data_IF_274957145835
#
_entry.id   IF_274957145835
#
_cell.length_a   1.000
_cell.length_b   1.000
_cell.length_c   1.000
_cell.angle_alpha   90.00
_cell.angle_beta   90.00
_cell.angle_gamma   90.00
#
_symmetry.space_group_name_H-M   'P 1'
#
loop_
_entity.id
_entity.type
_entity.pdbx_description
1 polymer ?
#
# COMPACT_ATOMS: atom_id res chain seq x y z
N UNK A 1 -24.89 41.82 24.03
CA UNK A 1 -25.35 40.90 23.97
C UNK A 1 -24.72 39.64 23.83
N UNK A 2 -24.14 39.82 22.42
CA UNK A 2 -23.52 38.75 21.60
C UNK A 2 -22.29 38.19 22.54
N UNK A 3 -21.52 39.39 22.92
CA UNK A 3 -19.97 39.30 23.38
C UNK A 3 -19.96 38.23 24.93
N UNK A 4 -21.03 38.68 25.53
CA UNK A 4 -20.85 38.46 26.98
C UNK A 4 -21.92 36.59 26.45
N UNK A 5 -22.49 36.05 25.22
CA UNK A 5 -22.88 34.71 25.47
C UNK A 5 -21.57 33.84 25.23
N UNK A 6 -20.97 34.97 24.04
CA UNK A 6 -19.65 34.44 24.10
C UNK A 6 -18.39 33.74 24.88
N UNK A 7 -18.31 34.68 26.07
CA UNK A 7 -17.56 34.77 27.06
C UNK A 7 -18.06 33.59 27.73
N UNK A 8 -19.66 33.55 28.08
CA UNK A 8 -20.48 32.51 28.66
C UNK A 8 -19.84 31.49 28.41
N UNK A 9 -20.17 30.77 27.25
CA UNK A 9 -20.13 29.52 26.63
C UNK A 9 -18.54 28.52 26.54
N UNK A 10 -17.41 29.69 26.62
CA UNK A 10 -16.11 29.51 26.95
C UNK A 10 -16.09 29.11 28.36
N UNK A 11 -16.32 29.69 29.13
CA UNK A 11 -16.68 29.53 30.75
C UNK A 11 -17.03 28.29 30.99
N UNK A 12 -18.31 27.40 30.38
CA UNK A 12 -18.70 26.14 30.36
C UNK A 12 -17.78 25.16 29.80
N UNK A 13 -17.14 25.41 28.91
CA UNK A 13 -16.24 24.78 28.17
C UNK A 13 -15.20 24.48 28.92
N UNK A 14 -14.01 25.34 29.38
CA UNK A 14 -13.42 25.22 30.59
C UNK A 14 -13.50 24.26 32.07
N UNK A 15 -15.15 24.29 32.51
CA UNK A 15 -15.68 23.89 33.78
C UNK A 15 -15.85 22.48 32.89
N UNK A 16 -16.22 21.92 32.07
CA UNK A 16 -16.48 21.02 31.33
C UNK A 16 -15.31 19.95 31.50
N UNK A 17 -14.20 20.59 30.81
CA UNK A 17 -12.74 20.10 30.49
C UNK A 17 -12.15 19.93 31.91
N UNK A 18 -12.26 20.48 32.98
CA UNK A 18 -11.58 20.13 34.21
C UNK A 18 -12.58 19.05 35.16
N UNK A 19 -13.62 19.20 34.95
CA UNK A 19 -14.53 18.15 35.45
C UNK A 19 -13.97 16.56 34.78
N UNK A 20 -13.64 16.61 33.57
CA UNK A 20 -12.97 15.35 32.72
C UNK A 20 -11.92 14.95 33.52
N UNK A 21 -10.61 15.77 33.65
CA UNK A 21 -9.64 15.35 34.12
C UNK A 21 -9.75 15.15 35.60
N UNK A 22 -10.56 15.36 36.87
CA UNK A 22 -10.53 15.32 37.58
C UNK A 22 -10.93 14.22 37.90
N UNK A 23 -12.68 13.89 37.32
CA UNK A 23 -13.17 12.62 37.27
C UNK A 23 -11.74 11.27 36.82
N UNK A 24 -10.83 11.46 35.92
CA UNK A 24 -9.97 10.53 35.36
C UNK A 24 -8.98 10.14 36.43
N UNK A 25 -8.50 11.08 37.10
CA UNK A 25 -7.39 11.41 38.41
C UNK A 25 -7.91 10.65 39.54
N UNK A 26 -9.61 10.95 39.73
CA UNK A 26 -9.45 9.66 40.83
C UNK A 26 -10.40 8.45 41.00
N UNK A 27 -10.24 7.64 39.51
CA UNK A 27 -10.60 6.63 38.46
C UNK A 27 -9.07 5.95 38.71
N UNK A 28 -8.25 6.71 38.51
CA UNK A 28 -6.84 6.04 38.72
C UNK A 28 -6.15 6.02 40.09
N UNK A 29 -6.83 6.56 41.13
CA UNK A 29 -6.45 6.27 42.42
C UNK A 29 -6.89 5.62 43.21
N UNK A 30 -8.14 4.84 42.44
CA UNK A 30 -8.62 4.01 43.34
C UNK A 30 -8.81 2.53 43.10
N UNK A 31 -7.50 2.08 42.12
CA UNK A 31 -7.50 0.72 42.54
C UNK A 31 -6.04 0.50 42.62
N UNK A 32 -6.60 -1.24 43.66
CA UNK A 32 -5.73 -1.54 44.07
C UNK A 32 -4.30 -2.35 43.92
N UNK A 33 -3.30 -1.87 44.38
CA UNK A 33 -2.13 -2.09 43.78
C UNK A 33 -1.67 -3.66 43.94
N UNK A 34 -1.86 -4.67 43.38
CA UNK A 34 -0.95 -5.80 43.36
C UNK A 34 0.06 -5.64 43.87
N UNK A 35 0.77 -6.75 44.70
CA UNK A 35 2.17 -6.49 45.62
C UNK A 35 2.51 -7.83 44.41
N UNK A 36 3.47 -7.63 43.84
CA UNK A 36 4.60 -8.73 43.15
C UNK A 36 5.13 -9.47 44.50
N UNK A 37 5.16 -10.69 44.83
CA UNK A 37 6.10 -11.26 45.52
C UNK A 37 7.08 -12.00 44.31
N UNK A 38 8.45 -11.26 44.77
CA UNK A 38 9.37 -12.39 44.13
C UNK A 38 9.71 -13.28 44.94
N UNK A 39 10.26 -14.62 44.17
CA UNK A 39 10.55 -15.61 44.88
C UNK A 39 12.01 -15.40 44.40
N UNK A 40 12.76 -15.52 46.22
CA UNK A 40 14.08 -15.62 46.40
C UNK A 40 14.84 -16.80 45.64
N UNK A 41 16.49 -16.93 45.24
CA UNK A 41 16.94 -17.50 44.58
C UNK A 41 18.08 -18.35 44.88
N UNK A 42 17.44 -19.61 45.74
CA UNK A 42 18.18 -20.70 46.25
C UNK A 42 19.99 -21.15 45.21
N UNK A 43 21.07 -20.85 45.41
CA UNK A 43 21.97 -21.41 45.00
C UNK A 43 22.39 -22.83 45.18
N UNK A 44 22.10 -23.73 44.14
CA UNK A 44 22.42 -25.21 44.37
C UNK A 44 23.98 -25.39 43.67
N UNK A 45 24.25 -25.99 44.25
CA UNK A 45 26.15 -26.03 44.07
C UNK A 45 26.28 -27.82 43.69
N UNK A 46 26.58 -28.03 42.19
CA UNK A 46 26.70 -29.45 41.94
C UNK A 46 27.72 -29.42 41.42
N UNK A 47 28.67 -30.62 41.30
CA UNK A 47 30.48 -30.74 41.06
C UNK A 47 30.69 -31.12 39.65
N UNK A 48 31.37 -31.40 38.98
CA UNK A 48 32.00 -31.27 37.73
C UNK A 48 31.77 -32.93 37.33
N UNK A 49 31.42 -33.17 36.37
CA UNK A 49 31.31 -34.29 35.21
C UNK A 49 32.58 -34.28 34.66
N UNK A 50 33.84 -35.24 34.57
CA UNK A 50 34.65 -35.67 33.54
C UNK A 50 34.36 -35.58 32.17
N UNK A 51 35.21 -35.02 31.65
CA UNK A 51 35.91 -35.44 30.05
C UNK A 51 36.13 -36.97 29.83
N UNK A 52 35.58 -37.93 29.21
CA UNK A 52 35.46 -38.79 28.17
C UNK A 52 35.88 -38.72 26.97
N UNK A 53 37.54 -39.29 26.41
CA UNK A 53 37.46 -39.15 24.95
C UNK A 53 37.44 -40.44 24.68
N UNK A 54 37.33 -40.70 23.39
CA UNK A 54 36.68 -41.50 21.73
C UNK A 54 37.63 -42.46 21.76
N UNK A 55 36.72 -43.78 21.91
CA UNK A 55 37.42 -45.23 21.50
C UNK A 55 37.48 -45.44 19.68
N UNK A 56 38.02 -45.78 19.08
CA UNK A 56 38.60 -46.03 17.53
C UNK A 56 37.27 -47.61 17.14
N UNK A 57 37.35 -46.78 15.72
CA UNK A 57 37.19 -47.76 14.78
C UNK A 57 37.38 -49.20 14.75
N UNK A 58 36.98 -50.21 14.47
CA UNK A 58 37.22 -50.95 13.33
C UNK A 58 36.85 -51.35 11.80
N UNK A 59 37.58 -51.37 10.58
CA UNK A 59 37.77 -51.53 9.46
C UNK A 59 36.48 -52.77 8.65
N UNK A 60 36.07 -52.91 7.97
CA UNK A 60 35.47 -53.06 6.74
C UNK A 60 35.62 -54.44 6.68
N UNK A 61 34.63 -55.21 5.74
CA UNK A 61 35.25 -55.94 4.36
C UNK A 61 34.67 -55.32 3.22
N UNK A 62 35.41 -54.89 2.07
CA UNK A 62 34.80 -54.94 0.60
C UNK A 62 33.90 -56.24 0.18
N UNK A 63 32.96 -55.54 -0.53
CA UNK A 63 31.85 -56.63 -1.31
C UNK A 63 31.47 -55.78 -3.02
N UNK A 64 32.16 -56.66 -3.54
CA UNK A 64 32.23 -56.68 -5.33
C UNK A 64 30.78 -56.14 -5.78
N UNK A 65 31.29 -54.78 -6.46
CA UNK A 65 29.76 -54.41 -7.29
C UNK A 65 29.39 -55.32 -8.24
N UNK A 66 28.00 -55.30 -9.14
CA UNK A 66 27.73 -56.16 -9.87
C UNK A 66 27.52 -54.72 -11.22
N UNK A 67 27.26 -55.44 -12.33
CA UNK A 67 27.55 -54.08 -13.53
C UNK A 67 26.21 -53.05 -13.38
N UNK A 68 26.52 -52.46 -14.44
CA UNK A 68 25.63 -51.13 -14.39
C UNK A 68 24.59 -51.22 -15.94
N UNK A 69 23.20 -51.41 -15.76
CA UNK A 69 22.93 -51.40 -17.37
C UNK A 69 23.35 -49.94 -17.97
N UNK A 70 23.17 -50.14 -19.22
CA UNK A 70 23.17 -49.25 -19.67
C UNK A 70 22.16 -48.09 -20.15
N UNK A 71 22.45 -46.95 -19.38
CA UNK A 71 21.36 -45.65 -19.96
C UNK A 71 21.16 -45.56 -21.53
N UNK A 72 20.02 -45.70 -22.08
CA UNK A 72 19.57 -44.92 -23.36
C UNK A 72 19.84 -43.48 -23.30
N UNK A 73 20.43 -42.92 -24.65
CA UNK A 73 19.97 -41.77 -24.78
C UNK A 73 19.47 -40.70 -24.69
N UNK A 74 19.08 -39.49 -24.38
CA UNK A 74 18.19 -39.13 -24.03
C UNK A 74 18.63 -37.90 -24.98
N UNK A 75 17.80 -37.31 -25.55
CA UNK A 75 18.05 -36.47 -26.49
C UNK A 75 18.06 -35.23 -25.94
N UNK A 76 19.38 -34.52 -26.20
CA UNK A 76 19.73 -32.91 -25.20
C UNK A 76 18.60 -31.77 -26.02
N UNK A 77 17.21 -31.78 -25.26
CA UNK A 77 16.43 -31.01 -26.18
C UNK A 77 17.27 -29.32 -24.86
N UNK A 78 17.89 -28.58 -26.22
CA UNK A 78 17.75 -27.10 -25.92
C UNK A 78 17.09 -26.45 -25.83
N UNK A 79 16.79 -25.77 -24.56
CA UNK A 79 15.39 -24.93 -24.55
C UNK A 79 15.60 -23.18 -25.29
N UNK A 80 14.35 -23.96 -26.03
CA UNK A 80 14.27 -22.66 -27.34
C UNK A 80 14.42 -21.54 -26.50
N UNK A 81 14.86 -20.67 -26.29
CA UNK A 81 13.99 -19.38 -26.27
C UNK A 81 12.85 -19.01 -26.77
N UNK A 82 12.02 -18.44 -26.09
CA UNK A 82 10.42 -18.35 -26.53
C UNK A 82 10.71 -17.25 -26.99
N UNK A 83 10.24 -17.67 -28.54
CA UNK A 83 10.10 -16.96 -30.11
C UNK A 83 8.91 -16.02 -29.18
N UNK A 84 8.91 -14.59 -29.06
CA UNK A 84 8.21 -13.58 -28.62
C UNK A 84 7.65 -13.16 -29.97
N UNK A 85 6.23 -14.05 -30.43
CA UNK A 85 5.57 -14.12 -31.55
C UNK A 85 5.27 -12.70 -31.92
N UNK A 86 5.37 -12.09 -33.31
CA UNK A 86 5.50 -10.77 -34.50
C UNK A 86 3.47 -10.05 -33.78
N UNK A 87 2.90 -11.05 -33.41
CA UNK A 87 1.33 -11.29 -32.69
C UNK A 87 1.13 -10.30 -31.55
N UNK A 88 2.12 -10.84 -30.34
CA UNK A 88 2.18 -9.94 -29.30
C UNK A 88 2.82 -8.57 -29.32
N UNK A 89 3.68 -8.06 -30.36
CA UNK A 89 4.15 -6.57 -30.47
C UNK A 89 2.80 -6.06 -31.52
N UNK A 90 2.23 -6.60 -32.23
CA UNK A 90 1.25 -5.80 -33.19
C UNK A 90 0.32 -5.65 -31.89
N UNK A 91 -0.30 -6.69 -31.21
CA UNK A 91 -1.58 -6.55 -30.11
C UNK A 91 -1.16 -4.91 -29.02
N UNK A 92 0.45 -5.47 -28.63
CA UNK A 92 0.63 -4.21 -27.72
C UNK A 92 0.50 -3.13 -28.16
N UNK A 93 1.25 -2.84 -29.70
CA UNK A 93 0.76 -1.63 -30.20
C UNK A 93 -0.59 -1.46 -30.32
N UNK A 94 -1.45 -1.82 -30.81
CA UNK A 94 -2.68 -1.56 -30.69
C UNK A 94 -3.24 -1.37 -29.65
N UNK A 95 -3.13 -1.78 -28.28
CA UNK A 95 -3.50 -1.56 -26.82
C UNK A 95 -3.15 -0.08 -26.70
N UNK A 96 -1.67 0.45 -26.89
CA UNK A 96 -1.14 1.63 -26.71
C UNK A 96 -2.17 2.40 -27.45
N UNK A 97 -2.00 2.27 -28.66
CA UNK A 97 -3.24 3.09 -29.82
C UNK A 97 -4.21 3.21 -29.12
N UNK A 98 -5.08 2.57 -28.71
CA UNK A 98 -6.13 2.57 -28.27
C UNK A 98 -6.49 3.64 -26.69
N UNK A 99 -5.24 3.68 -25.86
CA UNK A 99 -5.06 4.20 -24.72
C UNK A 99 -4.83 5.83 -25.18
N UNK A 100 -3.50 6.27 -25.92
CA UNK A 100 -3.67 7.23 -26.92
C UNK A 100 -4.80 7.87 -27.47
N UNK A 101 -5.43 7.27 -28.22
CA UNK A 101 -6.63 7.84 -28.48
C UNK A 101 -8.28 8.27 -27.31
N UNK A 102 -8.05 7.24 -26.60
CA UNK A 102 -8.82 7.55 -25.45
C UNK A 102 -8.39 8.93 -24.56
N UNK A 103 -6.96 9.36 -24.45
CA UNK A 103 -5.98 10.46 -23.89
C UNK A 103 -6.70 11.37 -24.45
N UNK A 104 -6.14 11.69 -25.61
CA UNK A 104 -6.48 12.35 -26.91
C UNK A 104 -7.92 13.48 -26.79
N UNK A 105 -8.92 12.32 -26.53
CA UNK A 105 -9.96 12.69 -26.21
C UNK A 105 -10.69 13.44 -25.07
N UNK A 106 -9.50 13.13 -24.21
CA UNK A 106 -9.88 13.86 -22.48
C UNK A 106 -9.52 15.47 -22.59
N UNK A 107 -10.12 16.48 -22.05
CA UNK A 107 -9.97 17.76 -21.59
C UNK A 107 -8.86 17.72 -20.34
N UNK A 108 -8.12 18.83 -20.55
CA UNK A 108 -7.28 19.47 -19.53
C UNK A 108 -7.51 18.43 -18.15
N UNK A 109 -8.99 19.37 -18.29
CA UNK A 109 -9.39 18.85 -16.57
C UNK A 109 -9.98 17.98 -16.16
N UNK A 110 -10.46 16.72 -17.42
CA UNK A 110 -10.66 15.19 -17.05
C UNK A 110 -9.42 14.98 -16.84
N UNK A 111 -7.94 15.53 -17.13
CA UNK A 111 -6.66 14.36 -17.04
C UNK A 111 -6.05 14.79 -15.65
N UNK A 112 -6.32 16.26 -15.27
CA UNK A 112 -5.64 16.43 -13.75
C UNK A 112 -6.58 15.86 -13.02
N UNK A 113 -8.45 15.73 -13.18
CA UNK A 113 -9.07 15.00 -12.17
C UNK A 113 -8.38 13.57 -12.17
N UNK A 114 -8.01 12.81 -13.18
CA UNK A 114 -7.83 11.55 -13.03
C UNK A 114 -6.31 11.41 -12.36
N UNK A 115 -5.77 12.24 -11.80
CA UNK A 115 -4.44 12.10 -10.84
C UNK A 115 -4.76 11.92 -9.52
N UNK A 116 -6.42 12.40 -9.10
CA UNK A 116 -6.36 12.41 -7.90
C UNK A 116 -7.46 10.76 -7.75
N UNK A 117 -7.14 10.42 -6.17
CA UNK A 117 -7.51 9.34 -5.46
C UNK A 117 -8.16 10.06 -4.21
N UNK A 118 -9.45 9.73 -4.42
CA UNK A 118 -9.87 10.63 -2.65
C UNK A 118 -11.44 9.77 -2.22
N UNK A 119 -11.56 10.09 -0.97
CA UNK A 119 -12.85 9.17 -0.38
C UNK A 119 -14.28 9.80 -1.09
N UNK A 120 -15.31 8.97 -0.72
CA UNK A 120 -16.80 9.02 -1.47
C UNK A 120 -17.08 10.66 -0.49
N UNK A 121 -16.66 10.83 0.52
CA UNK A 121 -16.85 12.27 1.59
C UNK A 121 -16.13 13.55 0.96
N UNK A 122 -14.85 13.44 0.75
CA UNK A 122 -14.05 14.16 0.39
C UNK A 122 -14.96 14.53 -1.45
N UNK A 123 -15.31 13.87 -1.78
CA UNK A 123 -15.64 14.15 -3.12
C UNK A 123 -17.06 14.76 -3.56
N UNK A 124 -18.36 14.15 -2.37
CA UNK A 124 -19.26 14.68 -2.53
C UNK A 124 -20.01 15.34 -1.16
N UNK A 125 -19.32 16.03 0.17
CA UNK A 125 -19.22 16.43 0.79
C UNK A 125 -20.03 15.85 1.86
N UNK A 126 -20.44 14.61 1.90
CA UNK A 126 -21.29 14.21 2.54
C UNK A 126 -20.80 13.92 4.02
N UNK A 127 -21.12 13.24 5.00
CA UNK A 127 -19.92 13.00 6.72
C UNK A 127 -20.01 11.58 6.36
N UNK A 128 -20.39 10.45 6.15
CA UNK A 128 -20.10 8.80 5.80
C UNK A 128 -21.01 8.83 4.64
N UNK A 129 -20.15 8.39 3.93
CA UNK A 129 -21.60 7.78 2.18
C UNK A 129 -21.40 6.52 2.53
N UNK A 130 -22.28 5.60 2.72
CA UNK A 130 -22.87 4.23 2.43
C UNK A 130 -23.78 4.04 1.53
N UNK A 131 -23.90 4.80 0.57
CA UNK A 131 -24.18 4.52 -0.85
C UNK A 131 -24.11 5.84 -1.68
N UNK A 132 -24.19 5.25 -3.72
CA UNK A 132 -24.11 6.27 -4.07
C UNK A 132 -24.99 6.20 -4.83
N UNK A 133 -25.24 7.67 -4.51
CA UNK A 133 -26.88 8.00 -5.85
C UNK A 133 -26.66 9.37 -6.34
N UNK A 134 -27.66 10.44 -6.46
CA UNK A 134 -27.54 11.74 -7.54
C UNK A 134 -26.37 12.33 -6.99
N UNK A 135 -26.48 12.75 -5.88
CA UNK A 135 -25.16 13.07 -5.29
C UNK A 135 -23.59 12.79 -5.95
N UNK A 136 -23.43 11.60 -5.41
CA UNK A 136 -22.11 10.84 -6.41
C UNK A 136 -22.21 11.20 -7.58
N UNK A 137 -23.12 10.70 -8.06
CA UNK A 137 -23.33 11.09 -9.69
C UNK A 137 -23.29 12.45 -10.26
N UNK A 138 -23.99 13.51 -9.75
CA UNK A 138 -23.30 14.77 -10.07
C UNK A 138 -22.21 15.26 -9.29
N UNK A 139 -21.52 14.62 -8.58
CA UNK A 139 -20.29 14.91 -8.49
C UNK A 139 -19.15 14.55 -9.05
N UNK A 140 -19.17 13.01 -9.25
CA UNK A 140 -18.35 12.51 -10.49
C UNK A 140 -18.66 13.02 -12.04
N UNK A 141 -19.58 13.84 -12.27
CA UNK A 141 -19.91 14.82 -13.57
C UNK A 141 -18.95 15.77 -13.56
N UNK A 142 -18.72 16.12 -12.20
CA UNK A 142 -18.05 17.46 -12.42
C UNK A 142 -16.61 17.21 -11.78
N UNK A 143 -16.14 16.02 -11.14
CA UNK A 143 -15.00 15.60 -10.78
C UNK A 143 -14.72 14.32 -11.27
N UNK A 144 -14.28 14.39 -12.43
CA UNK A 144 -13.71 12.72 -12.60
C UNK A 144 -12.83 12.13 -12.07
N UNK A 145 -12.57 11.90 -11.30
CA UNK A 145 -11.47 11.51 -10.51
C UNK A 145 -11.05 10.11 -10.62
N UNK A 146 -10.08 9.96 -10.39
CA UNK A 146 -9.35 8.94 -10.95
C UNK A 146 -9.33 7.06 -10.42
N UNK A 147 -9.74 7.67 -8.74
CA UNK A 147 -10.17 6.43 -8.23
C UNK A 147 -10.84 6.58 -6.77
N UNK A 148 -11.50 6.12 -5.96
CA UNK A 148 -11.79 5.94 -4.88
C UNK A 148 -11.51 5.15 -3.61
N UNK A 149 -11.17 5.65 -2.44
CA UNK A 149 -10.74 4.73 -1.50
C UNK A 149 -11.80 4.77 -0.16
N UNK A 150 -12.29 3.48 0.26
CA UNK A 150 -13.27 2.79 1.02
C UNK A 150 -12.63 2.77 2.24
N UNK A 151 -13.23 3.13 3.25
CA UNK A 151 -13.06 2.61 4.69
C UNK A 151 -13.89 1.76 5.09
N UNK A 152 -13.60 1.89 6.40
CA UNK A 152 -14.62 0.44 7.35
C UNK A 152 -16.06 0.73 7.47
N UNK A 153 -16.09 2.33 7.30
CA UNK A 153 -17.27 3.19 8.03
C UNK A 153 -18.10 3.05 6.50
N UNK A 154 -17.70 2.61 5.50
CA UNK A 154 -18.54 3.05 4.41
C UNK A 154 -19.40 1.38 4.22
N UNK A 155 -18.59 0.61 4.86
CA UNK A 155 -19.15 -1.02 4.25
C UNK A 155 -20.08 -1.37 5.73
N UNK A 156 -21.17 -1.17 4.99
CA UNK A 156 -22.33 -1.88 6.74
C UNK A 156 -22.50 -3.80 5.75
N UNK A 157 -22.73 -3.55 4.93
CA UNK A 157 -22.79 -5.02 5.11
C UNK A 157 -22.54 -5.71 3.11
N UNK A 158 -22.49 -6.86 2.52
CA UNK A 158 -22.16 -7.17 1.36
C UNK A 158 -23.23 -6.49 0.02
N UNK A 159 -23.91 -6.72 0.72
CA UNK A 159 -25.55 -6.44 -0.35
C UNK A 159 -25.43 -5.27 -1.12
N UNK A 160 -24.98 -4.07 0.86
CA UNK A 160 -25.37 -2.60 0.28
C UNK A 160 -24.09 -2.05 -0.57
N UNK A 161 -22.56 -2.81 0.31
CA UNK A 161 -21.22 -2.30 -0.54
C UNK A 161 -21.49 -2.93 -1.96
N UNK A 162 -21.72 -3.67 -2.73
CA UNK A 162 -22.35 -4.23 -3.94
C UNK A 162 -22.66 -3.24 -5.05
N UNK A 163 -23.72 -2.39 -4.00
CA UNK A 163 -24.73 -1.74 -4.62
C UNK A 163 -23.85 -0.71 -5.20
N UNK A 164 -23.43 0.05 -3.64
CA UNK A 164 -22.76 1.35 -3.92
C UNK A 164 -21.67 1.55 -4.72
N UNK A 165 -20.66 0.26 -5.08
CA UNK A 165 -19.85 0.37 -5.41
C UNK A 165 -20.13 -0.15 -7.32
N UNK A 166 -20.76 -0.48 -7.41
CA UNK A 166 -21.71 -0.67 -8.99
C UNK A 166 -22.04 0.52 -9.62
N UNK A 167 -23.05 1.47 -8.38
CA UNK A 167 -23.88 2.67 -8.94
C UNK A 167 -22.50 3.75 -8.86
N UNK A 168 -21.69 3.92 -8.09
CA UNK A 168 -20.32 4.83 -8.35
C UNK A 168 -19.67 4.78 -9.75
N UNK A 169 -19.13 3.27 -10.44
CA UNK A 169 -18.66 2.82 -11.19
C UNK A 169 -19.53 3.20 -12.31
N UNK A 170 -20.89 2.91 -12.23
CA UNK A 170 -21.67 3.83 -13.30
C UNK A 170 -21.92 4.78 -13.62
N UNK A 171 -22.06 5.49 -12.56
CA UNK A 171 -21.81 7.32 -13.04
C UNK A 171 -20.43 7.75 -13.46
N UNK A 172 -19.43 6.88 -13.48
CA UNK A 172 -17.88 7.29 -13.81
C UNK A 172 -17.91 7.56 -15.42
N UNK A 173 -17.29 8.55 -15.62
CA UNK A 173 -17.27 9.13 -16.96
C UNK A 173 -16.08 8.02 -17.90
N UNK A 174 -14.58 7.76 -16.88
CA UNK A 174 -13.76 7.13 -17.16
C UNK A 174 -13.46 6.19 -15.61
N UNK A 175 -13.73 5.40 -15.97
CA UNK A 175 -13.84 4.02 -15.09
C UNK A 175 -12.62 4.17 -13.83
N UNK A 176 -13.14 4.11 -12.53
CA UNK A 176 -12.37 4.49 -11.24
C UNK A 176 -11.92 3.00 -10.77
N UNK A 177 -10.48 3.38 -10.18
CA UNK A 177 -10.43 2.46 -9.37
C UNK A 177 -10.87 2.73 -7.78
N UNK A 178 -11.42 1.35 -7.65
CA UNK A 178 -12.23 1.05 -6.63
C UNK A 178 -11.49 0.27 -5.30
N UNK A 179 -11.01 1.07 -4.42
CA UNK A 179 -9.64 1.07 -3.49
C UNK A 179 -10.04 0.63 -2.03
N UNK A 180 -9.59 -0.18 -1.72
CA UNK A 180 -9.57 -0.32 0.31
C UNK A 180 -8.38 -1.03 0.49
N UNK A 181 -8.07 -0.73 1.63
CA UNK A 181 -6.58 -1.21 2.73
C UNK A 181 -7.41 -3.07 3.25
N UNK A 182 -7.08 -4.13 2.71
CA UNK A 182 -7.48 -5.24 3.18
C UNK A 182 -6.25 -5.99 3.19
N UNK A 183 -5.35 -5.69 4.36
CA UNK A 183 -3.85 -6.35 4.39
C UNK A 183 -3.68 -7.21 5.26
N UNK A 184 -4.92 -7.66 5.90
CA UNK A 184 -5.20 -8.68 6.76
C UNK A 184 -4.79 -8.16 8.54
N UNK A 185 -5.10 -8.94 9.27
CA UNK A 185 -4.52 -8.38 10.87
C UNK A 185 -5.22 -6.93 11.70
N UNK A 186 -4.53 -6.49 12.07
CA UNK A 186 -5.91 -4.78 12.21
C UNK A 186 -5.61 -3.96 11.23
N UNK A 187 -5.21 -4.28 9.88
CA UNK A 187 -5.62 -3.50 8.89
C UNK A 187 -5.95 -4.31 7.49
N UNK A 188 -7.90 -3.67 7.74
CA UNK A 188 -8.37 -5.10 7.26
C UNK A 188 -10.01 -4.17 7.57
N UNK A 189 -10.42 -3.47 6.60
CA UNK A 189 -11.40 -2.96 5.92
C UNK A 189 -13.02 -3.57 5.90
N UNK A 190 -12.99 -4.91 5.14
CA UNK A 190 -13.88 -5.82 4.87
C UNK A 190 -13.80 -7.15 5.44
N UNK A 191 -13.13 -7.69 5.96
CA UNK A 191 -12.92 -9.00 6.72
C UNK A 191 -13.14 -8.40 7.75
N UNK A 192 -12.52 -7.66 8.72
CA UNK A 192 -12.95 -7.29 10.11
C UNK A 192 -14.46 -6.92 10.39
N UNK A 193 -15.08 -6.91 9.28
CA UNK A 193 -16.79 -7.34 9.37
C UNK A 193 -17.36 -7.60 8.66
N UNK A 194 -18.21 -8.89 9.76
CA UNK A 194 -18.63 -10.37 9.08
C UNK A 194 -19.99 -10.33 8.54
N UNK A 195 -20.49 -8.93 7.95
CA UNK A 195 -21.41 -8.87 7.07
C UNK A 195 -21.18 -8.74 5.82
N UNK A 196 -19.61 -7.93 5.70
CA UNK A 196 -19.43 -8.27 4.52
C UNK A 196 -19.40 -9.44 3.81
N UNK A 197 -19.10 -10.82 4.63
CA UNK A 197 -18.63 -12.00 3.61
C UNK A 197 -17.23 -12.53 3.03
N UNK A 198 -16.64 -11.25 3.59
CA UNK A 198 -15.07 -11.54 3.35
C UNK A 198 -14.17 -12.29 4.31
N UNK A 199 -13.15 -12.69 3.74
CA UNK A 199 -12.35 -13.74 4.54
C UNK A 199 -11.74 -12.76 5.40
N UNK A 200 -11.47 -12.87 6.98
CA UNK A 200 -10.19 -11.98 7.77
C UNK A 200 -9.17 -12.83 8.19
N UNK A 201 -8.25 -12.42 7.47
CA UNK A 201 -6.71 -13.22 7.33
C UNK A 201 -6.09 -12.73 8.62
N UNK A 202 -4.98 -13.49 9.21
CA UNK A 202 -4.10 -13.03 9.74
C UNK A 202 -3.31 -11.71 9.79
N UNK A 203 -2.61 -11.48 10.45
CA UNK A 203 -1.39 -9.92 10.25
C UNK A 203 -0.05 -10.74 9.64
N UNK A 204 0.72 -9.82 8.58
CA UNK A 204 1.43 -10.48 8.07
C UNK A 204 2.47 -10.90 8.38
N UNK A 205 2.82 -10.52 9.67
CA UNK A 205 3.55 -11.04 10.51
C UNK A 205 3.76 -12.80 10.74
N UNK A 206 2.77 -13.41 10.90
CA UNK A 206 2.37 -14.51 11.05
C UNK A 206 2.29 -15.74 9.66
N UNK A 207 1.97 -14.84 8.79
CA UNK A 207 2.46 -15.80 7.02
C UNK A 207 3.97 -15.54 7.32
N UNK A 208 5.11 -14.65 7.63
CA UNK A 208 6.31 -14.27 7.45
C UNK A 208 7.29 -15.50 8.31
N UNK A 209 6.15 -15.83 9.65
CA UNK A 209 7.08 -16.52 10.67
C UNK A 209 6.71 -18.10 10.10
N UNK A 210 5.80 -18.06 9.27
CA UNK A 210 5.52 -19.96 8.37
C UNK A 210 6.46 -19.54 7.32
N UNK A 211 6.57 -18.46 6.63
CA UNK A 211 7.26 -18.62 5.22
C UNK A 211 6.61 -19.75 4.10
N UNK A 212 5.49 -19.89 4.01
CA UNK A 212 5.22 -20.43 2.82
C UNK A 212 4.35 -19.69 2.08
N UNK A 213 4.95 -19.03 0.88
CA UNK A 213 4.62 -18.36 -0.20
C UNK A 213 3.10 -19.59 -0.91
N UNK A 214 2.98 -19.88 -1.17
CA UNK A 214 1.97 -20.96 -1.20
C UNK A 214 0.47 -20.49 -0.40
N UNK A 215 0.41 -20.75 0.69
CA UNK A 215 -0.52 -20.25 1.70
C UNK A 215 -0.49 -18.53 1.23
N UNK A 216 0.13 -17.55 1.19
CA UNK A 216 0.61 -16.08 1.37
C UNK A 216 -0.60 -15.87 -0.21
N UNK A 217 0.12 -17.13 -1.50
CA UNK A 217 -0.63 -16.82 -2.62
C UNK A 217 -2.22 -16.90 -2.38
N UNK A 218 -2.66 -17.77 -1.65
CA UNK A 218 -3.52 -18.28 -1.64
C UNK A 218 -4.82 -16.77 -0.83
N UNK A 219 -4.18 -16.74 0.15
CA UNK A 219 -4.43 -15.15 0.79
C UNK A 219 -4.93 -14.02 -0.50
N UNK A 220 -3.95 -14.18 -1.01
CA UNK A 220 -3.94 -13.02 -2.30
C UNK A 220 -5.23 -13.22 -2.93
N UNK A 221 -4.98 -14.66 -3.81
CA UNK A 221 -6.15 -14.63 -4.86
C UNK A 221 -7.61 -15.02 -3.93
N UNK A 222 -7.62 -15.34 -2.93
CA UNK A 222 -8.83 -15.22 -2.18
C UNK A 222 -9.45 -13.29 -1.68
N UNK A 223 -8.77 -12.90 -1.25
CA UNK A 223 -9.27 -11.20 -1.14
C UNK A 223 -9.39 -10.59 -2.78
N UNK A 224 -8.59 -11.70 -3.65
CA UNK A 224 -9.03 -10.63 -4.85
C UNK A 224 -10.47 -11.38 -5.50
N UNK A 225 -10.65 -12.55 -5.00
CA UNK A 225 -12.06 -13.05 -5.30
C UNK A 225 -13.01 -12.60 -4.83
N UNK A 226 -12.83 -12.51 -3.43
CA UNK A 226 -14.01 -11.75 -2.66
C UNK A 226 -14.35 -10.52 -2.70
N UNK A 227 -13.50 -9.53 -2.52
CA UNK A 227 -13.21 -8.14 -2.49
C UNK A 227 -13.69 -7.74 -3.73
N UNK A 228 -12.99 -8.79 -5.23
CA UNK A 228 -13.71 -8.70 -6.72
C UNK A 228 -15.23 -8.64 -6.67
N UNK A 229 -15.69 -9.57 -6.02
CA UNK A 229 -17.34 -10.06 -6.12
C UNK A 229 -18.07 -9.07 -5.47
N UNK A 230 -17.55 -8.18 -4.42
CA UNK A 230 -18.10 -6.85 -4.19
C UNK A 230 -17.90 -5.24 -4.75
N UNK A 231 -17.02 -5.43 -6.03
CA UNK A 231 -16.80 -4.76 -7.08
C UNK A 231 -15.49 -3.95 -6.86
N UNK A 232 -14.62 -4.14 -5.62
CA UNK A 232 -13.38 -3.38 -5.56
C UNK A 232 -12.67 -4.20 -6.75
N UNK A 233 -11.59 -3.27 -7.33
CA UNK A 233 -10.63 -3.55 -8.44
C UNK A 233 -9.35 -3.46 -7.97
N UNK A 234 -9.02 -2.74 -6.47
CA UNK A 234 -7.76 -2.19 -6.34
C UNK A 234 -7.80 -2.53 -4.84
N UNK A 235 -6.25 -3.54 -4.13
CA UNK A 235 -6.41 -3.32 -2.66
C UNK A 235 -4.81 -2.62 -2.67
N UNK A 236 -4.99 -2.02 -1.58
CA UNK A 236 -3.37 -1.22 -1.28
C UNK A 236 -2.95 -2.04 -0.05
N UNK A 237 -2.62 -3.08 -0.67
CA UNK A 237 -2.08 -4.56 -0.34
C UNK A 237 -0.89 -5.04 -1.19
N UNK A 238 0.54 -5.67 -0.87
CA UNK A 238 0.98 -6.14 0.44
C UNK A 238 1.97 -4.60 0.85
N UNK A 239 1.66 -4.68 2.06
CA UNK A 239 3.07 -3.90 2.91
C UNK A 239 4.33 -4.63 2.36
N UNK A 240 5.09 -3.94 1.71
CA UNK A 240 6.59 -4.55 1.52
C UNK A 240 7.49 -4.07 2.68
N UNK A 241 7.29 -3.19 3.43
CA UNK A 241 8.68 -2.47 4.47
C UNK A 241 8.85 -3.78 5.52
N UNK A 242 10.25 -3.86 5.73
CA UNK A 242 11.06 -4.55 6.27
C UNK A 242 10.92 -3.58 7.77
N UNK A 243 10.42 -4.28 8.58
CA UNK A 243 10.95 -4.01 10.26
C UNK A 243 12.12 -4.22 10.41
N UNK A 244 13.13 -3.22 10.28
CA UNK A 244 14.38 -3.53 11.13
C UNK A 244 14.57 -3.18 12.30
N UNK A 245 14.15 -2.13 12.97
CA UNK A 245 13.31 -1.10 14.13
C UNK A 245 12.50 -1.95 15.21
N UNK A 246 12.57 -2.77 15.86
CA UNK A 246 11.95 -3.46 17.02
C UNK A 246 10.64 -2.30 17.53
N UNK A 247 10.98 -1.28 17.81
CA UNK A 247 10.00 -0.07 18.12
C UNK A 247 8.99 0.01 17.38
N UNK A 248 9.43 0.01 15.94
CA UNK A 248 8.19 0.38 14.75
C UNK A 248 7.40 -0.05 15.55
N UNK A 249 6.10 0.79 16.07
CA UNK A 249 5.13 -0.06 16.18
C UNK A 249 3.37 0.15 15.23
N UNK A 250 3.82 1.36 14.35
CA UNK A 250 3.48 1.60 12.81
C UNK A 250 3.30 0.56 11.97
N UNK A 251 4.11 -0.12 11.43
CA UNK A 251 4.21 -1.34 10.52
C UNK A 251 4.62 -2.18 11.32
N UNK A 252 5.03 -2.55 12.67
CA UNK A 252 4.82 -3.57 13.18
C UNK A 252 4.85 -5.02 12.49
N UNK A 253 3.62 -5.74 13.13
CA UNK A 253 3.10 -6.95 12.47
C UNK A 253 2.28 -6.42 11.09
N UNK A 254 2.50 -5.62 10.63
CA UNK A 254 1.80 -5.06 9.37
C UNK A 254 3.09 -5.96 7.95
N UNK A 255 4.40 -6.00 8.42
CA UNK A 255 5.79 -6.66 8.01
C UNK A 255 5.72 -7.82 7.72
N UNK A 256 5.80 -8.52 6.65
CA UNK A 256 5.68 -9.91 6.42
C UNK A 256 7.13 -10.38 7.69
N UNK A 257 8.28 -9.94 7.77
CA UNK A 257 9.53 -10.25 8.47
C UNK A 257 10.56 -9.24 8.45
N UNK A 258 11.15 -9.28 8.98
CA UNK A 258 12.59 -8.73 9.77
C UNK A 258 13.76 -8.75 8.80
N UNK A 259 13.80 -9.92 8.19
CA UNK A 259 14.58 -10.86 6.83
C UNK A 259 14.49 -10.08 5.40
N UNK A 260 14.55 -9.28 4.97
CA UNK A 260 14.58 -8.53 3.62
C UNK A 260 13.81 -9.80 2.52
N UNK A 261 14.76 -11.14 2.92
CA UNK A 261 14.68 -12.16 1.70
C UNK A 261 13.20 -12.95 1.49
N UNK A 262 12.61 -13.11 3.39
CA UNK A 262 11.59 -13.65 3.38
C UNK A 262 10.57 -12.82 3.13
N UNK A 263 10.46 -11.51 3.31
CA UNK A 263 9.67 -10.16 3.17
C UNK A 263 9.23 -10.07 2.11
N UNK A 264 10.50 -10.25 0.73
CA UNK A 264 10.46 -10.26 -0.51
C UNK A 264 9.26 -11.60 -0.88
N UNK A 265 9.59 -12.54 -0.72
CA UNK A 265 9.25 -14.16 -1.15
C UNK A 265 7.62 -13.54 -0.84
N UNK A 266 7.40 -13.16 0.29
CA UNK A 266 6.19 -13.33 0.80
C UNK A 266 5.16 -12.30 -0.03
N UNK A 267 5.84 -10.83 -0.14
CA UNK A 267 5.19 -9.86 -0.97
C UNK A 267 5.29 -10.01 -2.51
N UNK A 268 6.23 -11.04 -3.00
CA UNK A 268 5.99 -11.37 -4.11
C UNK A 268 4.59 -12.19 -4.55
N UNK A 269 4.76 -13.43 -3.28
CA UNK A 269 3.46 -14.84 -3.26
C UNK A 269 2.04 -13.84 -3.36
N UNK A 270 2.17 -12.69 -2.86
CA UNK A 270 0.77 -12.01 -2.18
C UNK A 270 0.59 -11.04 -3.82
N UNK A 271 1.62 -10.33 -4.53
CA UNK A 271 1.21 -9.50 -5.44
C UNK A 271 1.19 -11.03 -6.58
N UNK A 272 1.23 -11.76 -6.81
CA UNK A 272 1.11 -13.23 -7.59
C UNK A 272 -0.41 -13.23 -7.91
N UNK A 273 -0.48 -14.01 -6.24
CA UNK A 273 -2.03 -13.92 -5.98
C UNK A 273 -3.30 -12.97 -6.55
N UNK A 274 -2.71 -11.32 -6.01
CA UNK A 274 -4.14 -10.60 -6.15
C UNK A 274 -4.38 -10.05 -7.59
N UNK A 275 -3.32 -10.10 -8.21
CA UNK A 275 -2.83 -9.47 -10.11
C UNK A 275 -3.88 -10.72 -10.69
N UNK A 276 -3.72 -11.98 -10.69
CA UNK A 276 -3.93 -13.63 -11.10
C UNK A 276 -5.58 -13.05 -10.83
N UNK A 277 -6.06 -12.97 -9.85
CA UNK A 277 -7.53 -12.29 -9.47
C UNK A 277 -8.03 -11.04 -10.08
N UNK A 278 -7.70 -10.39 -11.12
CA UNK A 278 -7.31 -9.44 -11.48
C UNK A 278 -7.87 -8.20 -10.57
N UNK A 279 -6.99 -8.04 -9.11
CA UNK A 279 -7.23 -6.77 -8.53
C UNK A 279 -5.74 -6.36 -8.34
N UNK A 280 -5.70 -4.91 -8.73
CA UNK A 280 -4.21 -4.25 -8.71
C UNK A 280 -3.86 -4.55 -7.12
N UNK A 281 -2.50 -4.69 -6.97
CA UNK A 281 -1.54 -4.73 -5.96
C UNK A 281 -1.48 -3.24 -5.89
N UNK A 282 -0.67 -2.38 -4.76
CA UNK A 282 0.17 -1.54 -4.16
C UNK A 282 0.84 -1.77 -3.32
N UNK A 283 2.14 -1.54 -3.42
CA UNK A 283 3.38 -1.75 -2.68
C UNK A 283 3.31 -0.69 -2.10
N UNK A 284 3.71 -1.18 -0.62
CA UNK A 284 3.79 0.41 0.25
C UNK A 284 4.67 -0.15 1.56
N UNK A 285 5.11 0.90 2.25
CA UNK A 285 5.52 1.85 1.49
C UNK A 285 6.45 2.45 1.40
N UNK A 286 6.82 2.63 0.17
CA UNK A 286 8.10 3.34 -0.29
C UNK A 286 9.04 4.70 -0.05
N UNK A 287 10.59 4.83 0.64
CA UNK A 287 11.63 3.78 0.24
C UNK A 287 11.74 2.95 1.25
N UNK A 288 10.32 2.75 2.32
CA UNK A 288 10.85 1.23 3.39
C UNK A 288 10.34 2.20 5.19
N UNK A 289 9.45 2.17 5.42
CA UNK A 289 8.76 2.43 6.50
C UNK A 289 9.55 1.99 7.93
N UNK A 290 9.79 0.75 7.61
CA UNK A 290 10.28 -0.16 8.66
C UNK A 290 11.26 0.04 9.72
N UNK A 291 12.23 0.67 9.23
CA UNK A 291 13.22 1.53 9.95
C UNK A 291 12.54 2.71 11.49
N UNK A 292 11.85 3.23 11.26
CA UNK A 292 11.79 4.63 11.54
C UNK A 292 11.15 4.24 12.83
N UNK A 293 11.15 5.11 13.89
CA UNK A 293 10.29 5.15 15.37
C UNK A 293 9.35 6.22 15.44
N UNK A 294 9.24 6.81 14.28
CA UNK A 294 7.70 7.99 14.89
C UNK A 294 6.59 7.40 13.27
N UNK A 295 5.84 7.44 13.84
CA UNK A 295 4.19 7.63 12.98
C UNK A 295 4.20 8.81 12.40
N UNK A 296 3.96 8.77 11.16
CA UNK A 296 3.84 9.76 9.49
C UNK A 296 2.52 10.50 9.89
N UNK A 297 1.80 10.19 10.70
CA UNK A 297 0.21 10.38 11.10
C UNK A 297 0.40 11.65 12.08
N UNK A 298 1.29 10.91 13.23
CA UNK A 298 1.42 12.16 14.43
C UNK A 298 2.49 13.59 13.76
N UNK A 299 3.42 13.49 12.63
CA UNK A 299 4.16 14.75 12.32
C UNK A 299 4.96 14.05 11.16
N UNK A 300 6.14 14.70 10.99
CA UNK A 300 8.14 14.58 10.41
C UNK A 300 8.22 13.06 10.95
N UNK A 301 8.85 12.07 10.09
CA UNK A 301 8.98 10.48 10.55
C UNK A 301 10.51 11.09 9.57
N UNK A 302 11.58 10.50 10.19
CA UNK A 302 12.91 10.70 9.80
C UNK A 302 13.93 9.31 9.44
N UNK A 303 14.44 8.71 8.43
CA UNK A 303 15.19 8.11 8.42
C UNK A 303 16.79 8.30 8.00
N UNK A 304 17.76 7.69 8.60
CA UNK A 304 19.12 7.85 8.03
C UNK A 304 19.97 6.58 7.52
N UNK A 305 18.94 5.88 6.95
CA UNK A 305 19.26 4.96 5.91
C UNK A 305 19.98 4.78 4.85
N UNK A 306 21.16 5.08 4.92
CA UNK A 306 22.07 4.76 3.52
C UNK A 306 21.06 4.52 2.22
N UNK A 307 21.89 4.77 0.77
CA UNK A 307 21.75 4.18 0.08
C UNK A 307 21.89 2.49 -0.26
N UNK A 308 23.03 2.16 -0.09
CA UNK A 308 23.49 1.00 0.20
C UNK A 308 22.75 -0.30 1.35
N UNK A 309 22.10 0.81 2.38
CA UNK A 309 21.22 0.11 3.03
C UNK A 309 20.19 -0.20 2.69
N UNK A 310 19.19 0.65 1.97
CA UNK A 310 18.10 0.24 1.50
C UNK A 310 18.53 -0.41 0.22
N UNK A 311 19.27 -0.39 -0.05
CA UNK A 311 19.17 -1.65 -1.29
C UNK A 311 19.33 -2.99 -1.32
N UNK A 312 20.23 -2.89 0.05
CA UNK A 312 20.48 -4.32 0.97
C UNK A 312 19.52 -4.84 1.42
N UNK A 313 18.40 -4.27 1.59
CA UNK A 313 17.29 -4.56 2.80
C UNK A 313 15.84 -3.78 2.49
N UNK A 314 15.69 -2.87 2.31
CA UNK A 314 14.09 -2.20 2.20
C UNK A 314 14.10 -2.27 0.95
N UNK A 315 14.87 -2.10 -0.02
CA UNK A 315 14.20 -2.96 -0.90
C UNK A 315 13.62 -3.75 -1.90
N UNK A 316 14.29 -4.64 -1.37
CA UNK A 316 14.26 -5.92 -1.68
C UNK A 316 12.97 -6.45 -2.04
N UNK A 317 12.02 -6.51 -0.63
CA UNK A 317 10.73 -6.88 -1.39
C UNK A 317 9.68 -6.04 -2.23
N UNK A 318 10.16 -4.80 -2.64
CA UNK A 318 9.62 -4.19 -3.18
C UNK A 318 10.12 -4.56 -5.07
N UNK A 319 11.59 -4.60 -5.16
CA UNK A 319 12.07 -5.26 -6.43
C UNK A 319 10.88 -7.09 -6.52
N UNK A 320 11.29 -7.35 -5.43
CA UNK A 320 10.44 -8.34 -5.37
C UNK A 320 9.31 -8.68 -6.16
N UNK A 321 8.29 -7.63 -5.60
CA UNK A 321 6.60 -7.29 -6.04
C UNK A 321 7.25 -6.43 -7.47
N UNK A 322 7.88 -5.65 -7.48
CA UNK A 322 8.10 -5.23 -9.38
C UNK A 322 8.39 -6.42 -9.80
N UNK A 323 9.31 -7.53 -10.02
CA UNK A 323 9.71 -8.25 -10.50
C UNK A 323 8.19 -9.21 -10.82
N UNK A 324 7.19 -9.02 -9.84
CA UNK A 324 6.39 -10.11 -10.27
C UNK A 324 4.94 -9.19 -11.25
N UNK A 325 4.79 -7.95 -11.27
CA UNK A 325 4.25 -7.21 -11.95
C UNK A 325 3.35 -6.23 -11.06
N UNK A 326 3.93 -6.00 -9.82
CA UNK A 326 2.79 -4.91 -9.21
C UNK A 326 2.64 -3.70 -10.09
N UNK A 327 1.37 -3.28 -10.23
CA UNK A 327 0.90 -2.48 -11.09
C UNK A 327 1.13 -0.92 -10.30
N UNK A 328 1.32 -0.74 -9.07
CA UNK A 328 1.10 0.69 -8.39
C UNK A 328 2.42 -0.14 -7.05
N UNK A 329 2.88 1.63 -6.97
CA UNK A 329 3.38 1.35 -5.81
C UNK A 329 3.33 2.99 -5.01
N UNK A 330 2.66 2.78 -3.84
CA UNK A 330 2.65 4.13 -2.42
C UNK A 330 3.96 4.46 -1.96
N UNK A 331 4.17 5.73 -2.20
CA UNK A 331 5.23 6.40 -1.27
C UNK A 331 4.82 6.92 -0.39
N UNK A 332 5.56 6.63 0.89
CA UNK A 332 5.75 7.17 2.41
C UNK A 332 6.05 8.31 2.21
N UNK A 333 5.50 9.29 3.69
CA UNK A 333 5.85 10.50 3.92
C UNK A 333 6.69 10.91 4.30
N UNK A 334 8.05 10.21 4.32
CA UNK A 334 9.22 9.46 5.25
C UNK A 334 10.30 10.28 4.80
N UNK A 335 10.93 11.53 5.17
CA UNK A 335 12.03 12.13 4.92
C UNK A 335 13.39 10.92 5.32
N UNK A 336 14.08 11.02 4.14
CA UNK A 336 14.91 10.33 4.31
C UNK A 336 16.19 11.20 4.13
N UNK A 337 17.05 11.58 5.16
CA UNK A 337 18.09 12.59 4.98
C UNK A 337 19.37 12.51 4.25
N UNK A 338 19.56 10.76 3.61
CA UNK A 338 20.83 10.61 2.80
C UNK A 338 19.82 10.90 1.20
N UNK A 339 18.85 10.64 1.63
CA UNK A 339 18.42 10.94 -0.30
C UNK A 339 18.07 12.53 -0.35
N UNK A 340 17.04 12.66 0.52
CA UNK A 340 16.57 14.25 -0.31
C UNK A 340 16.20 14.61 1.58
N UNK A 341 15.89 15.85 1.68
CA UNK A 341 15.50 16.68 2.37
C UNK A 341 14.10 16.96 2.62
N UNK A 342 13.23 16.59 1.57
CA UNK A 342 11.64 16.16 1.60
C UNK A 342 11.41 14.70 1.68
N UNK A 343 9.89 15.40 2.20
CA UNK A 343 9.14 13.91 2.09
C UNK A 343 9.09 13.38 0.87
N UNK A 344 9.27 11.71 1.18
CA UNK A 344 10.15 10.75 0.31
C UNK A 344 8.71 10.91 -1.54
N UNK A 345 7.06 11.19 -0.92
CA UNK A 345 6.55 11.42 -2.17
C UNK A 345 6.52 12.74 -2.78
N UNK A 346 7.33 13.87 -1.92
CA UNK A 346 7.55 15.07 -2.53
C UNK A 346 8.98 15.57 -3.05
N UNK A 347 9.42 13.97 -3.41
CA UNK A 347 11.58 14.22 -3.28
C UNK A 347 11.49 13.23 -5.12
N UNK A 348 11.94 14.09 -5.89
CA UNK A 348 12.66 13.75 -7.29
C UNK A 348 13.34 12.62 -7.54
N UNK A 349 14.14 12.74 -6.21
CA UNK A 349 15.25 11.88 -5.99
C UNK A 349 14.95 10.72 -5.59
N UNK A 350 13.72 10.30 -4.82
CA UNK A 350 13.22 9.01 -3.99
C UNK A 350 12.44 8.47 -5.76
N UNK A 351 11.89 9.39 -6.43
CA UNK A 351 10.93 8.81 -7.43
C UNK A 351 12.07 7.97 -8.18
N UNK A 352 13.22 9.18 -8.68
CA UNK A 352 13.85 8.61 -10.06
C UNK A 352 14.40 7.25 -9.55
N UNK A 353 15.25 7.05 -8.41
CA UNK A 353 15.09 5.70 -7.21
C UNK A 353 14.32 4.75 -8.08
N UNK A 354 13.40 4.56 -7.62
CA UNK A 354 12.30 3.38 -7.74
C UNK A 354 11.72 3.39 -9.35
N UNK A 355 12.07 4.32 -10.42
CA UNK A 355 11.30 4.56 -11.48
C UNK A 355 13.41 3.71 -12.45
N UNK A 356 14.23 4.34 -11.92
CA UNK A 356 15.56 4.22 -12.63
C UNK A 356 15.98 3.01 -11.89
N UNK A 357 16.49 2.33 -10.71
CA UNK A 357 17.34 1.40 -10.36
C UNK A 357 16.22 0.50 -9.62
N UNK A 358 14.56 0.49 -9.33
CA UNK A 358 14.06 -0.84 -9.36
C UNK A 358 13.51 -1.09 -11.14
N UNK A 359 13.17 0.15 -11.73
CA UNK A 359 12.87 0.13 -13.17
C UNK A 359 11.51 -0.37 -12.97
N UNK A 360 10.87 -0.10 -12.15
CA UNK A 360 9.14 0.19 -12.08
C UNK A 360 8.79 1.25 -13.21
N UNK A 361 7.58 0.55 -13.37
CA UNK A 361 7.19 1.28 -14.67
C UNK A 361 5.41 1.60 -14.40
N UNK A 362 4.76 0.98 -13.66
CA UNK A 362 3.29 1.25 -13.04
C UNK A 362 2.68 2.65 -12.51
N UNK A 363 1.85 2.91 -12.03
CA UNK A 363 1.56 4.05 -11.07
C UNK A 363 2.34 4.04 -9.50
N UNK A 364 2.88 5.25 -9.68
CA UNK A 364 3.29 5.51 -8.33
C UNK A 364 2.45 6.27 -7.41
N UNK A 365 1.60 6.25 -6.69
CA UNK A 365 0.88 7.13 -5.91
C UNK A 365 1.19 7.47 -4.58
N UNK A 366 0.88 8.42 -4.01
CA UNK A 366 1.42 9.10 -2.26
C UNK A 366 0.73 8.42 -1.05
N UNK A 367 1.36 8.41 -0.13
CA UNK A 367 0.31 8.42 0.83
C UNK A 367 -0.74 9.16 1.37
N UNK A 368 -1.31 8.92 1.83
CA UNK A 368 -2.69 10.11 2.33
C UNK A 368 -2.13 11.28 2.60
N UNK A 369 -1.61 12.25 1.95
CA UNK A 369 -2.13 14.11 1.97
C UNK A 369 -2.66 14.43 2.96
N UNK A 370 -3.54 13.61 3.65
CA UNK A 370 -4.49 14.12 5.05
C UNK A 370 -3.33 14.21 6.24
N UNK A 371 -2.25 13.20 6.31
CA UNK A 371 -1.70 12.92 7.15
C UNK A 371 -0.46 14.29 7.60
N UNK A 372 -0.24 14.30 8.43
CA UNK A 372 0.32 15.45 9.75
C UNK A 372 1.52 15.82 9.19
N UNK A 373 2.44 14.72 8.64
CA UNK A 373 3.70 14.70 7.82
C UNK A 373 3.57 15.92 6.58
N UNK A 374 2.48 16.18 6.16
CA UNK A 374 2.34 16.57 4.85
C UNK A 374 1.14 18.35 5.45
N UNK A 375 0.33 17.64 5.84
CA UNK A 375 -0.46 18.79 6.27
C UNK A 375 -0.12 19.96 7.33
N UNK A 376 1.03 20.26 8.02
CA UNK A 376 1.20 20.78 8.81
C UNK A 376 2.56 21.29 8.07
N UNK A 377 3.00 21.31 7.28
CA UNK A 377 4.34 21.96 6.18
C UNK A 377 3.60 22.47 5.03
N UNK A 378 2.73 21.94 4.09
CA UNK A 378 2.49 21.84 2.59
C UNK A 378 0.86 22.32 2.48
N UNK A 379 0.23 23.65 1.88
CA UNK A 379 -0.94 23.47 1.26
C UNK A 379 -1.13 22.21 0.32
N UNK A 380 -2.47 21.98 -0.07
CA UNK A 380 -3.22 20.80 -0.48
C UNK A 380 -2.71 21.47 -2.23
N UNK A 381 -2.84 22.37 -2.48
CA UNK A 381 -1.96 22.34 -3.95
C UNK A 381 -0.91 22.67 -4.39
N UNK A 382 -0.20 23.51 -3.10
CA UNK A 382 1.35 22.98 -3.21
C UNK A 382 1.91 21.42 -2.91
N UNK A 383 1.34 20.91 -2.40
CA UNK A 383 1.74 19.18 -1.69
C UNK A 383 1.69 18.64 -3.54
N UNK A 384 0.06 18.82 -3.99
CA UNK A 384 0.14 18.16 -5.26
C UNK A 384 1.02 18.63 -6.33
N UNK A 385 0.96 19.79 -6.32
CA UNK A 385 2.43 20.53 -7.61
C UNK A 385 3.49 19.66 -7.13
N UNK A 386 3.92 19.60 -6.12
CA UNK A 386 5.02 19.30 -5.89
C UNK A 386 5.26 17.88 -6.00
N UNK A 387 4.65 16.97 -5.58
CA UNK A 387 4.37 15.23 -6.10
C UNK A 387 4.29 15.41 -7.33
N UNK A 388 3.58 15.79 -7.93
CA UNK A 388 3.83 15.89 -9.67
C UNK A 388 4.97 16.38 -10.49
N UNK A 389 5.74 17.67 -9.96
CA UNK A 389 7.03 17.64 -10.05
C UNK A 389 8.06 16.75 -9.84
N UNK A 390 7.51 15.70 -8.62
CA UNK A 390 8.71 14.45 -8.61
C UNK A 390 8.54 13.55 -9.48
N UNK A 391 7.62 13.35 -10.04
CA UNK A 391 7.06 12.43 -11.24
C UNK A 391 6.08 11.19 -10.13
N UNK A 392 5.87 11.31 -9.43
CA UNK A 392 4.19 10.91 -9.19
C UNK A 392 3.08 11.10 -9.99
N UNK A 393 2.36 9.53 -10.01
CA UNK A 393 1.00 9.51 -10.69
C UNK A 393 -0.17 10.29 -10.56
N UNK A 394 -0.36 10.03 -9.02
CA UNK A 394 -1.39 9.94 -8.41
C UNK A 394 -1.09 10.68 -6.84
N UNK A 395 -2.39 11.25 -6.64
CA UNK A 395 -2.49 12.16 -4.86
C UNK A 395 -3.51 11.33 -4.48
N UNK A 396 -3.10 10.72 -3.42
CA UNK A 396 -4.01 10.26 -2.19
C UNK A 396 -4.87 10.92 -1.26
N UNK A 397 -6.00 11.29 -1.41
CA UNK A 397 -6.62 12.16 -0.36
C UNK A 397 -6.03 13.60 -0.09
N UNK A 398 -6.11 14.00 -0.73
CA UNK A 398 -5.71 15.75 -0.55
C UNK A 398 -6.39 16.17 0.35
N UNK A 399 -6.14 16.75 1.73
CA UNK A 399 -6.94 17.34 2.73
C UNK A 399 -7.80 18.03 1.92
N UNK A 400 -7.66 19.34 1.02
CA UNK A 400 -8.46 19.76 0.39
C UNK A 400 -8.77 19.41 -1.55
N UNK A 401 -9.60 18.43 -1.62
CA UNK A 401 -9.63 18.35 -3.23
C UNK A 401 -9.57 19.36 -4.58
N UNK A 402 -10.24 19.97 -3.98
CA UNK A 402 -10.66 21.16 -5.02
C UNK A 402 -9.40 22.13 -4.88
N UNK A 403 -8.62 22.72 -3.59
CA UNK A 403 -7.40 22.85 -3.78
C UNK A 403 -6.63 22.06 -4.32
N UNK A 404 -6.09 20.96 -4.44
CA UNK A 404 -5.41 20.41 -5.06
C UNK A 404 -5.54 20.38 -6.47
N UNK A 405 -6.73 20.36 -6.95
CA UNK A 405 -7.00 20.54 -8.72
C UNK A 405 -6.92 22.08 -9.03
N UNK A 406 -7.15 22.91 -7.89
CA UNK A 406 -6.51 24.20 -8.49
C UNK A 406 -5.35 24.70 -8.58
N UNK A 407 -4.25 24.41 -7.68
CA UNK A 407 -2.97 23.94 -7.93
C UNK A 407 -2.21 23.56 -8.72
N UNK A 408 -2.85 22.63 -9.26
CA UNK A 408 -2.45 21.47 -10.52
C UNK A 408 -2.68 22.37 -11.84
N UNK A 409 -3.85 22.30 -11.74
CA UNK A 409 -4.52 23.66 -13.13
C UNK A 409 -3.42 24.99 -13.34
N UNK A 410 -3.25 25.55 -12.23
CA UNK A 410 -2.81 26.78 -12.51
C UNK A 410 -1.19 27.03 -12.56
N UNK A 411 -0.43 25.66 -11.82
CA UNK A 411 0.96 25.44 -12.50
C UNK A 411 0.95 24.82 -14.19
N UNK A 412 0.17 24.10 -14.72
CA UNK A 412 -0.28 24.24 -16.12
C UNK A 412 -0.01 25.19 -16.68
N UNK A 413 -1.09 25.72 -16.09
CA UNK A 413 -1.00 27.77 -16.77
C UNK A 413 0.18 28.06 -16.57
N UNK A 414 0.88 28.10 -15.82
CA UNK A 414 1.99 28.89 -15.58
C UNK A 414 3.27 28.17 -16.44
N UNK A 415 3.19 27.22 -16.37
CA UNK A 415 3.95 26.43 -17.15
C UNK A 415 5.58 25.62 -16.50
N UNK A 416 4.75 26.04 -14.94
CA UNK A 416 5.96 24.83 -13.79
C UNK A 416 5.33 23.63 -13.79
N UNK A 417 4.91 23.20 -14.39
CA UNK A 417 4.13 22.18 -14.85
C UNK A 417 3.72 21.51 -16.30
N UNK A 418 3.79 21.11 -17.18
CA UNK A 418 3.71 20.81 -18.40
C UNK A 418 2.77 19.75 -18.62
N UNK A 419 1.53 20.20 -19.47
CA UNK A 419 0.59 19.05 -20.15
C UNK A 419 1.22 17.54 -20.29
N UNK A 420 2.12 17.88 -20.99
CA UNK A 420 3.01 16.28 -21.05
C UNK A 420 3.36 15.65 -20.57
N UNK A 421 3.38 16.53 -18.88
CA UNK A 421 3.85 15.54 -17.77
C UNK A 421 2.61 14.97 -16.84
N UNK A 422 1.31 15.87 -17.64
CA UNK A 422 0.13 14.98 -16.94
C UNK A 422 -0.35 14.54 -17.96
N UNK A 423 -0.17 14.21 -19.02
CA UNK A 423 -0.35 13.03 -20.14
C UNK A 423 0.54 11.80 -19.97
N UNK A 424 1.36 11.77 -19.17
CA UNK A 424 2.43 10.52 -19.07
C UNK A 424 1.88 10.16 -17.75
N UNK A 425 1.38 10.89 -16.73
CA UNK A 425 0.68 9.94 -15.53
C UNK A 425 -0.70 9.00 -16.15
N UNK A 426 -1.53 10.07 -16.75
CA UNK A 426 -2.53 9.56 -17.21
C UNK A 426 -2.54 8.34 -18.31
N UNK A 427 -1.21 8.36 -18.54
CA UNK A 427 -1.29 6.80 -19.46
C UNK A 427 -0.96 6.29 -18.59
N UNK A 428 -0.59 5.71 -17.71
CA UNK A 428 0.06 4.92 -17.06
C UNK A 428 -1.19 4.38 -16.24
N UNK A 429 -2.24 5.67 -15.59
CA UNK A 429 -2.85 4.99 -15.19
C UNK A 429 -4.55 4.70 -15.97
N UNK A 430 -4.83 5.01 -17.50
CA UNK A 430 -5.37 4.23 -18.50
C UNK A 430 -4.98 2.73 -18.66
N UNK A 431 -3.77 2.92 -18.24
CA UNK A 431 -2.88 1.92 -19.28
C UNK A 431 -3.03 0.82 -18.13
N UNK A 432 -3.32 0.38 -16.47
CA UNK A 432 -3.56 -0.23 -15.59
C UNK A 432 -4.86 -0.58 -15.89
N UNK A 433 -5.72 0.36 -15.88
CA UNK A 433 -7.08 0.33 -16.27
C UNK A 433 -7.17 -0.55 -16.99
N UNK A 434 -6.69 -0.31 -18.28
CA UNK A 434 -6.71 -0.93 -19.43
C UNK A 434 -6.26 -2.56 -18.76
N UNK A 435 -5.19 -2.93 -18.75
CA UNK A 435 -4.71 -4.14 -18.43
C UNK A 435 -5.42 -5.06 -17.37
N UNK A 436 -6.06 -4.28 -16.15
CA UNK A 436 -6.73 -5.16 -15.29
C UNK A 436 -8.50 -4.81 -15.65
N UNK A 437 -8.56 -5.04 -17.17
CA UNK A 437 -10.22 -4.80 -17.50
C UNK A 437 -11.16 -3.99 -16.89
N UNK A 438 -10.62 -2.64 -16.10
CA UNK A 438 -11.32 -1.94 -15.32
C UNK A 438 -11.90 -0.71 -16.02
N UNK A 439 -11.07 0.00 -17.69
CA UNK A 439 -11.29 0.73 -18.49
C UNK A 439 -11.36 -0.36 -19.92
N UNK A 440 -12.50 -0.41 -20.50
CA UNK A 440 -12.94 -0.85 -22.11
C UNK A 440 -13.02 -0.43 -23.04
N UNK A 441 -11.79 -0.33 -23.78
CA UNK A 441 -11.40 0.60 -24.77
C UNK A 441 -12.29 -0.74 -26.19
N UNK A 442 -12.70 -0.36 -26.94
CA UNK A 442 -13.25 -1.38 -28.11
C UNK A 442 -12.67 -0.29 -29.22
N UNK A 443 -12.48 -1.82 -30.18
CA UNK A 443 -11.96 -1.21 -31.72
C UNK A 443 -12.65 -0.08 -32.24
#
# INVERSE_FOLDING_TARGET
MRTLKIILSAIVIVICLGLVTFAGILLFSALPREKSDQPETSVSTDPPVQEETPAETPSEPEASAPDAPTDPEVPADTPEEPEQSEDTADELAGHTARIQNYLAGMTLDEKIWQLFFTTPESLTGVTTATQAGDTTKAALAERPVGGLCYFAANLVDADQTRTMLQNTQSYAKTPLFLGVDEEGGRVSRAGSNPAMGVTHFEAAAVYGERADMAEVYQVGSTLAQELGALGFNLDFAPVADVVTNPNNTEIGDRSYSSDPQVAGAMVSAMVDGLQRGNMVSCLKHFPGHGSTETDTHEGKSVSNRTLEELQGCEWVPFQAGIDKGAAMVMLSHLTNENLSDLPSDLSPEVVSHLREDLGFQGIIITDSHQMGAITDYYDSGEAAVLALQAGVDMILMPMDLQAAFNGVKAAVEAGTLTEARIDESVTRILTVKYGFGILNLSD
#
